data_IF_570567952502
#
_entry.id   IF_570567952502
#
_cell.length_a   1.000
_cell.length_b   1.000
_cell.length_c   1.000
_cell.angle_alpha   90.00
_cell.angle_beta   90.00
_cell.angle_gamma   90.00
#
_symmetry.space_group_name_H-M   'P 1'
#
loop_
_entity.id
_entity.type
_entity.pdbx_description
1 polymer ?
#
# COMPACT_ATOMS: atom_id res chain seq x y z
N UNK A 1 16.55 -12.57 23.74
CA UNK A 1 15.47 -12.75 22.48
C UNK A 1 15.27 -11.34 22.10
N UNK A 2 15.61 -11.41 20.67
CA UNK A 2 15.70 -10.08 19.97
C UNK A 2 13.92 -10.23 19.17
N UNK A 3 13.11 -9.72 19.22
CA UNK A 3 11.78 -9.11 18.83
C UNK A 3 11.70 -8.86 17.41
N UNK A 4 11.05 -10.55 16.93
CA UNK A 4 10.77 -10.59 15.62
C UNK A 4 9.67 -9.45 15.17
N UNK A 5 9.53 -7.97 15.34
CA UNK A 5 8.88 -7.32 15.92
C UNK A 5 8.48 -6.36 14.71
N UNK A 6 9.33 -6.77 13.46
CA UNK A 6 9.36 -6.17 12.03
C UNK A 6 8.68 -6.81 10.90
N UNK A 7 8.47 -8.52 11.55
CA UNK A 7 8.26 -8.98 10.35
C UNK A 7 6.86 -9.62 10.02
N UNK A 8 6.01 -9.24 11.98
CA UNK A 8 4.89 -9.43 11.76
C UNK A 8 3.67 -8.24 11.51
N UNK A 9 4.14 -7.35 11.29
CA UNK A 9 3.59 -5.65 11.39
C UNK A 9 3.28 -5.71 9.60
N UNK A 10 4.20 -6.34 9.43
CA UNK A 10 3.43 -5.65 7.43
C UNK A 10 2.27 -6.57 7.35
N UNK A 11 2.24 -7.48 7.17
CA UNK A 11 1.31 -8.87 6.63
C UNK A 11 0.11 -8.67 7.75
N UNK A 12 -0.18 -8.29 8.75
CA UNK A 12 -1.03 -7.63 9.86
C UNK A 12 -2.10 -6.54 8.88
N UNK A 13 -1.10 -5.72 7.59
CA UNK A 13 -2.10 -4.89 7.54
C UNK A 13 -3.12 -5.34 6.31
N UNK A 14 -3.18 -6.56 6.04
CA UNK A 14 -4.41 -7.32 5.39
C UNK A 14 -5.78 -7.32 6.59
N UNK A 15 -5.80 -7.26 7.59
CA UNK A 15 -6.85 -7.50 8.68
C UNK A 15 -7.24 -6.51 9.47
N UNK A 16 -7.13 -5.32 8.12
CA UNK A 16 -7.55 -3.87 8.69
C UNK A 16 -9.13 -3.66 8.29
N UNK A 17 -9.39 -2.89 9.06
CA UNK A 17 -11.32 -3.35 8.36
C UNK A 17 -11.01 -2.72 6.99
N UNK A 18 -12.30 -2.87 6.04
CA UNK A 18 -12.59 -2.61 4.96
C UNK A 18 -13.44 -1.25 4.92
N UNK A 19 -12.50 -0.18 4.03
CA UNK A 19 -13.15 1.06 4.14
C UNK A 19 -14.77 0.94 3.10
N UNK A 20 -15.94 1.71 3.88
CA UNK A 20 -16.59 1.59 3.59
C UNK A 20 -17.31 2.77 2.76
N UNK A 21 -16.79 3.62 3.44
CA UNK A 21 -17.07 5.13 2.75
C UNK A 21 -17.04 5.47 1.28
N UNK A 22 -17.98 5.81 0.73
CA UNK A 22 -17.48 6.00 -1.01
C UNK A 22 -16.62 7.16 -1.15
N UNK A 23 -16.92 7.93 -0.38
CA UNK A 23 -16.40 9.56 -0.36
C UNK A 23 -15.09 9.21 -0.22
N UNK A 24 -14.21 8.43 0.77
CA UNK A 24 -13.02 8.04 0.87
C UNK A 24 -12.53 7.22 -0.21
N UNK A 25 -13.05 6.15 -0.61
CA UNK A 25 -12.93 5.40 -1.88
C UNK A 25 -12.62 6.07 -2.89
N UNK A 26 -13.81 6.95 -3.26
CA UNK A 26 -13.42 8.21 -4.49
C UNK A 26 -12.07 9.19 -4.41
N UNK A 27 -11.53 8.94 -3.24
CA UNK A 27 -10.79 10.19 -2.90
C UNK A 27 -9.20 8.97 -3.11
N UNK A 28 -9.32 8.28 -2.67
CA UNK A 28 -8.51 7.05 -2.86
C UNK A 28 -8.33 6.74 -4.05
N UNK A 29 -9.17 6.94 -4.86
CA UNK A 29 -9.15 6.16 -6.47
C UNK A 29 -8.20 7.87 -7.41
N UNK A 30 -8.72 8.57 -6.82
CA UNK A 30 -8.03 9.79 -7.15
C UNK A 30 -6.67 9.64 -7.19
N UNK A 31 -6.06 9.29 -6.04
CA UNK A 31 -4.75 9.28 -5.13
C UNK A 31 -4.52 8.36 -6.27
N UNK A 32 -4.79 7.14 -6.61
CA UNK A 32 -4.02 6.25 -7.28
C UNK A 32 -3.86 6.63 -8.94
N UNK A 33 -4.64 7.28 -9.75
CA UNK A 33 -4.44 7.91 -10.73
C UNK A 33 -3.39 9.09 -10.39
N UNK A 34 -3.37 9.98 -9.86
CA UNK A 34 -2.18 10.83 -9.56
C UNK A 34 -0.64 10.10 -9.18
N UNK A 35 -0.82 9.22 -8.42
CA UNK A 35 0.04 8.06 -8.42
C UNK A 35 0.81 7.85 -9.26
N UNK A 36 -0.12 7.06 -10.24
CA UNK A 36 1.13 7.23 -11.91
C UNK A 36 1.74 8.23 -12.49
N UNK A 37 1.18 8.99 -12.33
CA UNK A 37 1.17 10.44 -12.96
C UNK A 37 2.49 10.80 -12.50
N UNK A 38 2.58 10.99 -10.85
CA UNK A 38 3.59 11.66 -10.39
C UNK A 38 4.89 10.62 -10.05
N UNK A 39 4.80 9.47 -10.50
CA UNK A 39 5.94 8.25 -10.89
C UNK A 39 6.67 8.80 -12.08
N UNK A 40 6.09 9.28 -13.33
CA UNK A 40 6.90 9.91 -14.04
C UNK A 40 7.21 10.98 -14.78
N UNK A 41 6.71 12.07 -13.38
CA UNK A 41 7.38 14.04 -13.58
C UNK A 41 7.93 14.26 -12.92
N UNK A 42 7.62 13.67 -11.07
CA UNK A 42 8.04 13.92 -10.12
C UNK A 42 7.90 13.07 -8.71
N UNK A 43 9.40 12.40 -8.76
CA UNK A 43 9.69 11.15 -7.62
C UNK A 43 9.58 11.57 -5.89
N UNK A 44 9.91 13.07 -6.01
CA UNK A 44 9.85 13.53 -4.53
C UNK A 44 8.58 14.05 -3.99
N UNK A 45 7.66 14.24 -5.52
CA UNK A 45 6.54 14.22 -4.78
C UNK A 45 5.41 12.69 -4.56
N UNK A 46 6.28 11.88 -5.21
CA UNK A 46 5.43 10.69 -5.26
C UNK A 46 5.96 10.24 -4.03
N UNK A 47 7.13 10.10 -3.12
CA UNK A 47 7.90 10.06 -1.63
C UNK A 47 6.30 10.54 -0.36
N UNK A 48 6.43 11.58 -0.85
CA UNK A 48 5.26 12.45 -0.12
C UNK A 48 3.90 11.91 -0.32
N UNK A 49 3.27 11.50 -1.50
CA UNK A 49 2.11 11.16 -1.38
C UNK A 49 1.84 9.54 -0.87
N UNK A 50 2.95 8.81 -1.31
CA UNK A 50 3.13 7.45 -0.64
C UNK A 50 2.92 6.99 0.82
N UNK A 51 3.72 8.62 1.47
CA UNK A 51 3.53 8.24 2.84
C UNK A 51 2.22 8.54 3.33
N UNK A 52 1.33 9.91 2.67
CA UNK A 52 -0.46 10.01 2.70
C UNK A 52 -0.81 8.75 2.24
N UNK A 53 -0.97 8.00 2.00
CA UNK A 53 -1.62 6.66 1.18
C UNK A 53 -1.05 5.53 2.25
N UNK A 54 -0.26 5.36 2.74
CA UNK A 54 0.07 4.65 3.92
C UNK A 54 -0.62 5.31 5.08
N UNK A 55 -1.06 6.13 5.68
CA UNK A 55 -1.30 6.70 6.50
C UNK A 55 -3.07 6.06 6.31
N UNK A 56 -2.99 6.68 5.48
CA UNK A 56 -5.06 6.23 5.05
C UNK A 56 -5.17 4.86 5.29
N UNK A 57 -4.01 4.03 4.66
CA UNK A 57 -4.38 2.72 4.49
C UNK A 57 -3.89 1.96 6.07
N UNK A 58 -2.78 2.72 6.87
CA UNK A 58 -3.02 1.74 8.40
C UNK A 58 -4.32 1.78 9.47
N UNK A 59 -5.12 2.43 8.17
CA UNK A 59 -6.56 2.45 9.06
C UNK A 59 -7.93 1.12 8.48
N UNK A 60 -7.72 1.62 7.28
CA UNK A 60 -8.46 0.71 6.36
C UNK A 60 -8.04 0.31 5.05
N UNK A 61 -8.86 -0.99 4.76
CA UNK A 61 -8.05 -1.39 2.96
C UNK A 61 -8.94 -1.30 2.42
N UNK A 62 -8.56 -1.07 1.01
CA UNK A 62 -9.99 -0.88 -0.35
C UNK A 62 -9.03 -1.34 -1.22
N UNK A 63 -9.76 -1.55 -2.42
CA UNK A 63 -8.53 -2.29 -3.82
C UNK A 63 -7.56 -1.21 -4.09
N UNK A 64 -7.41 -0.15 -3.57
CA UNK A 64 -6.62 1.01 -3.94
C UNK A 64 -5.55 0.74 -2.80
N UNK A 65 -6.19 0.63 -1.28
CA UNK A 65 -4.50 -0.01 -0.81
C UNK A 65 -3.50 -0.99 -1.63
N UNK A 66 -4.26 -2.22 -2.55
CA UNK A 66 -3.56 -2.97 -2.71
C UNK A 66 -2.47 -2.00 -3.91
N UNK A 67 -2.59 -1.44 -4.19
CA UNK A 67 -2.13 -0.16 -5.21
C UNK A 67 -1.05 0.55 -4.22
N UNK A 68 -1.46 0.71 -3.41
CA UNK A 68 -0.61 1.45 -2.49
C UNK A 68 0.44 0.65 -2.10
N UNK A 69 0.43 -0.70 -1.64
CA UNK A 69 1.14 -0.88 -0.68
C UNK A 69 2.19 -2.01 -2.26
N UNK A 70 1.78 -2.24 -3.53
CA UNK A 70 2.40 -2.57 -4.42
C UNK A 70 3.94 -1.34 -4.62
N UNK A 71 3.37 0.28 -5.13
CA UNK A 71 3.71 1.00 -4.63
C UNK A 71 5.31 1.33 -4.34
N UNK A 72 4.57 0.92 -2.67
CA UNK A 72 5.43 1.26 -1.72
C UNK A 72 6.44 0.28 -1.97
N UNK A 73 6.21 -1.06 -2.12
CA UNK A 73 7.08 -2.26 -2.35
C UNK A 73 8.37 -1.37 -3.63
N UNK A 74 7.71 -1.40 -4.27
CA UNK A 74 8.51 -1.08 -6.00
C UNK A 74 9.66 0.16 -5.27
N UNK A 75 9.16 1.38 -4.23
CA UNK A 75 10.43 2.17 -3.37
C UNK A 75 11.18 2.24 -2.30
N UNK A 76 10.89 0.63 -1.66
CA UNK A 76 11.42 -0.07 -1.16
C UNK A 76 12.69 -0.69 -1.78
N UNK A 77 12.38 -1.68 -2.55
CA UNK A 77 13.08 -2.49 -3.58
C UNK A 77 14.18 -1.33 -4.35
N UNK A 78 13.28 -0.65 -5.39
CA UNK A 78 14.28 0.59 -5.83
C UNK A 78 15.40 1.56 -5.66
N UNK A 79 14.44 1.90 -4.78
CA UNK A 79 15.46 3.31 -4.01
C UNK A 79 15.91 3.29 -2.83
N UNK A 80 15.23 2.22 -1.83
CA UNK A 80 15.90 2.33 -0.67
C UNK A 80 17.11 0.73 -0.40
N UNK A 81 16.59 -0.09 -1.41
CA UNK A 81 17.15 -0.99 -1.65
C UNK A 81 16.95 -2.21 -0.64
N UNK A 82 15.73 -2.07 0.21
CA UNK A 82 15.31 -2.91 0.93
C UNK A 82 14.63 -4.06 0.28
N UNK A 83 15.24 -4.52 -0.69
CA UNK A 83 14.71 -5.87 -0.93
C UNK A 83 13.41 -6.83 -0.34
N UNK A 84 13.64 -7.19 0.46
CA UNK A 84 12.80 -8.36 1.20
C UNK A 84 11.53 -7.78 2.20
N UNK A 85 11.97 -6.14 2.30
CA UNK A 85 10.51 -5.45 2.41
C UNK A 85 9.78 -5.14 1.68
N UNK A 86 10.79 -4.33 0.27
CA UNK A 86 9.19 -4.54 -1.03
C UNK A 86 8.76 -5.75 -1.55
N UNK A 87 9.25 -6.90 -1.54
CA UNK A 87 8.75 -8.11 -2.18
C UNK A 87 7.65 -8.52 -0.98
N UNK A 88 7.67 -8.64 0.28
CA UNK A 88 6.51 -8.65 1.49
C UNK A 88 5.59 -7.54 0.89
N UNK A 89 6.01 -6.32 0.78
CA UNK A 89 4.50 -5.31 0.47
C UNK A 89 4.07 -5.85 -0.88
N UNK A 90 4.40 -6.60 -1.43
CA UNK A 90 4.32 -6.76 -2.99
C UNK A 90 2.97 -8.48 -2.68
N UNK A 91 4.02 -9.72 -2.11
CA UNK A 91 2.57 -10.13 -1.33
C UNK A 91 1.56 -9.82 -1.09
N UNK A 92 1.54 -8.81 -0.13
CA UNK A 92 0.53 -8.23 0.80
C UNK A 92 -0.91 -7.92 -0.29
N UNK A 93 0.16 -6.96 -0.86
CA UNK A 93 -0.69 -6.65 -1.85
C UNK A 93 -1.61 -7.80 -3.18
N UNK A 94 -0.95 -8.65 -3.48
CA UNK A 94 -1.74 -10.09 -3.96
C UNK A 94 -2.52 -10.61 -3.05
N UNK A 95 -2.31 -11.03 -1.85
CA UNK A 95 -2.97 -11.69 -0.79
C UNK A 95 -4.63 -10.51 -0.40
N UNK A 96 -4.20 -9.04 -0.49
CA UNK A 96 -5.69 -8.30 -0.23
C UNK A 96 -6.11 -8.37 -1.65
N UNK A 97 -5.88 -8.24 -2.52
CA UNK A 97 -6.88 -8.27 -3.98
C UNK A 97 -7.50 -9.95 -4.00
N UNK A 98 -6.91 -11.02 -3.52
CA UNK A 98 -7.21 -12.17 -3.56
C UNK A 98 -8.57 -11.93 -2.26
N UNK A 99 -8.22 -11.62 -1.23
CA UNK A 99 -9.31 -11.63 -0.38
C UNK A 99 -10.28 -10.68 -0.68
N UNK A 100 -9.81 -9.66 -1.52
CA UNK A 100 -11.47 -8.72 -1.94
C UNK A 100 -12.27 -9.29 -3.06
N UNK A 101 -11.59 -10.38 -4.15
CA UNK A 101 -12.13 -10.63 -4.89
C UNK A 101 -12.74 -12.22 -4.81
N UNK A 102 -12.92 -12.53 -3.19
CA UNK A 102 -12.92 -13.91 -2.83
C UNK A 102 -14.63 -13.75 -2.13
N UNK A 103 -14.62 -11.72 -2.34
CA UNK A 103 -16.07 -11.48 -0.84
C UNK A 103 -17.37 -10.75 -2.34
N UNK A 104 -16.79 -11.25 -3.47
CA UNK A 104 -18.08 -10.79 -5.08
C UNK A 104 -18.78 -11.89 -5.43
#
# INVERSE_FOLDING_TARGET
MRANLTLQKIEELIDLPEMTDIEKQSAMRIFSIITSSLFSTNIELLSLFIQTSQFINSIWNSLESAIAYINYGLILCGRLGEIDSGYRFGQLALNLLDKLKIKN
#
